data_IF_709250329672
#
_entry.id   IF_709250329672
#
_cell.length_a   1.000
_cell.length_b   1.000
_cell.length_c   1.000
_cell.angle_alpha   90.00
_cell.angle_beta   90.00
_cell.angle_gamma   90.00
#
_symmetry.space_group_name_H-M   'P 1'
#
loop_
_entity.id
_entity.type
_entity.pdbx_description
1 polymer ?
#
# COMPACT_ATOMS: atom_id res chain seq x y z
N UNK A 1 -9.24 -3.69 -25.93
CA UNK A 1 -8.89 -2.87 -25.29
C UNK A 1 -7.80 -3.55 -24.25
N UNK A 2 -6.38 -3.27 -23.75
CA UNK A 2 -6.00 -4.18 -22.98
C UNK A 2 -6.52 -3.62 -21.74
N UNK A 3 -7.02 -4.43 -21.10
CA UNK A 3 -7.64 -3.85 -19.16
C UNK A 3 -5.95 -4.33 -18.64
N UNK A 4 -5.07 -3.02 -19.12
CA UNK A 4 -3.91 -3.35 -17.94
C UNK A 4 -4.36 -3.35 -16.70
N UNK A 5 -4.13 -4.36 -16.01
CA UNK A 5 -4.81 -4.45 -14.89
C UNK A 5 -3.75 -3.61 -13.67
N UNK A 6 -4.01 -1.94 -13.34
CA UNK A 6 -2.63 -1.63 -12.90
C UNK A 6 -2.54 -2.10 -11.07
N UNK A 7 -1.34 -2.13 -11.07
CA UNK A 7 -1.52 -2.46 -9.48
C UNK A 7 -0.53 -1.09 -8.48
N UNK A 8 -1.03 -1.03 -7.83
CA UNK A 8 -0.05 0.28 -7.27
C UNK A 8 0.80 -0.02 -5.68
N UNK A 9 1.86 -0.26 -5.76
CA UNK A 9 2.63 -0.30 -5.22
C UNK A 9 3.22 0.75 -4.29
N UNK A 10 2.87 0.37 -2.80
CA UNK A 10 3.49 1.09 -1.79
C UNK A 10 4.71 0.57 -0.60
N UNK A 11 5.27 1.39 -0.06
CA UNK A 11 6.52 0.55 0.64
C UNK A 11 5.81 1.94 1.68
N UNK A 12 5.78 1.26 2.99
CA UNK A 12 5.84 1.87 4.01
C UNK A 12 7.00 1.26 4.98
N UNK A 13 7.59 2.02 6.09
CA UNK A 13 8.70 1.97 7.39
C UNK A 13 7.91 1.58 8.50
N UNK A 14 8.32 0.50 8.95
CA UNK A 14 8.12 0.55 10.74
C UNK A 14 8.77 1.39 10.80
N UNK A 15 8.23 2.56 11.96
CA UNK A 15 8.36 3.63 12.26
C UNK A 15 10.12 2.97 13.18
N UNK A 16 10.87 3.29 13.18
CA UNK A 16 12.33 2.99 14.28
C UNK A 16 11.83 3.92 14.87
N UNK A 17 11.38 4.39 15.60
CA UNK A 17 11.12 5.24 16.41
C UNK A 17 10.56 4.95 18.04
N UNK A 18 11.45 4.68 19.31
CA UNK A 18 11.47 4.45 20.46
C UNK A 18 9.56 4.59 21.06
N UNK A 19 9.49 3.60 20.98
CA UNK A 19 8.84 3.11 22.53
C UNK A 19 8.13 1.64 22.52
N UNK A 20 7.90 1.19 23.37
CA UNK A 20 7.16 -0.33 23.37
C UNK A 20 6.04 -0.25 23.24
N UNK A 21 5.01 1.45 22.80
CA UNK A 21 3.77 1.26 22.85
C UNK A 21 3.40 1.60 21.87
N UNK A 22 4.37 2.02 20.59
CA UNK A 22 4.07 2.75 19.47
C UNK A 22 4.30 0.99 18.41
N UNK A 23 5.14 -0.09 18.93
CA UNK A 23 5.40 -1.24 18.02
C UNK A 23 3.85 -1.88 17.33
N UNK A 24 2.79 -1.52 18.23
CA UNK A 24 1.47 -2.06 18.27
C UNK A 24 0.26 -0.89 17.09
N UNK A 25 1.07 -0.26 16.67
CA UNK A 25 0.59 1.46 15.36
C UNK A 25 0.84 0.60 14.01
N UNK A 26 1.99 -0.46 14.02
CA UNK A 26 2.05 -0.95 12.69
C UNK A 26 1.20 -1.86 12.27
N UNK A 27 0.80 -2.69 13.09
CA UNK A 27 -0.09 -3.77 12.65
C UNK A 27 -1.28 -2.83 12.81
N UNK A 28 -1.79 -1.92 13.57
CA UNK A 28 -2.99 -1.25 12.98
C UNK A 28 -2.51 -0.75 11.29
N UNK A 29 -2.13 0.30 11.47
CA UNK A 29 -1.79 0.76 9.80
C UNK A 29 -1.68 -0.50 8.54
N UNK A 30 -1.29 -1.59 8.71
CA UNK A 30 -1.33 -2.88 8.21
C UNK A 30 -2.97 -3.22 8.22
N UNK A 31 -3.73 -3.10 8.98
CA UNK A 31 -5.17 -3.81 9.17
C UNK A 31 -6.21 -2.26 8.49
N UNK A 32 -5.40 -1.01 8.60
CA UNK A 32 -5.88 0.26 8.04
C UNK A 32 -5.89 -0.06 6.77
N UNK A 33 -4.87 -0.44 6.02
CA UNK A 33 -4.31 -0.28 4.45
C UNK A 33 -5.24 -1.77 3.77
N UNK A 34 -5.21 -2.60 4.87
CA UNK A 34 -5.88 -3.88 4.54
C UNK A 34 -7.26 -3.67 4.17
N UNK A 35 -8.12 -2.63 5.22
CA UNK A 35 -9.43 -2.22 5.14
C UNK A 35 -9.65 -1.29 4.00
N UNK A 36 -8.16 -0.60 3.32
CA UNK A 36 -8.28 0.64 1.54
C UNK A 36 -8.29 -0.82 0.87
N UNK A 37 -7.97 -1.66 0.96
CA UNK A 37 -7.92 -3.01 -0.52
C UNK A 37 -6.35 -3.04 -0.45
N UNK A 38 -5.70 -2.73 0.57
CA UNK A 38 -3.90 -2.85 -0.11
C UNK A 38 -3.39 -4.09 0.72
N UNK A 39 -2.60 -4.80 -0.16
CA UNK A 39 -2.44 -6.50 0.47
C UNK A 39 -0.72 -6.17 0.96
N UNK A 40 -0.54 -6.26 1.96
CA UNK A 40 0.90 -6.82 2.35
C UNK A 40 1.42 -8.21 1.75
N UNK A 41 2.42 -8.28 0.65
CA UNK A 41 3.07 -8.40 -0.05
C UNK A 41 4.59 -9.33 0.34
N UNK A 42 5.14 -8.18 0.65
CA UNK A 42 6.76 -8.51 1.11
C UNK A 42 7.13 -8.25 2.24
N UNK A 43 8.04 -8.44 3.40
CA UNK A 43 8.86 -8.01 3.68
C UNK A 43 10.44 -7.55 3.97
N UNK A 44 10.78 -6.46 3.59
CA UNK A 44 12.00 -6.75 2.75
C UNK A 44 12.96 -5.86 4.29
N UNK A 45 13.94 -7.11 5.10
CA UNK A 45 14.73 -6.56 5.71
C UNK A 45 15.88 -6.11 5.33
N UNK A 46 16.64 -5.04 5.80
CA UNK A 46 17.90 -4.71 5.47
C UNK A 46 18.69 -4.72 6.91
N UNK A 47 19.66 -6.02 6.62
CA UNK A 47 20.38 -6.67 7.45
C UNK A 47 21.18 -5.57 8.12
N UNK A 48 21.70 -5.04 6.54
CA UNK A 48 23.01 -3.84 7.22
C UNK A 48 22.56 -2.75 7.65
N UNK A 49 21.13 -2.17 8.21
CA UNK A 49 20.59 -1.34 8.58
C UNK A 49 19.61 -1.27 10.00
N UNK A 50 19.03 -2.30 10.25
CA UNK A 50 17.76 -2.30 10.83
C UNK A 50 16.76 -2.33 10.24
N UNK A 51 16.66 -1.36 8.88
CA UNK A 51 14.87 -1.18 8.46
C UNK A 51 14.11 -2.43 7.66
N UNK A 52 13.45 -2.53 8.52
CA UNK A 52 12.03 -3.47 7.69
C UNK A 52 11.56 -2.26 6.83
N UNK A 53 11.36 -3.44 6.03
CA UNK A 53 9.87 -2.28 4.92
C UNK A 53 8.61 -2.93 4.50
N UNK A 54 7.72 -2.85 4.56
CA UNK A 54 6.52 -3.38 4.36
C UNK A 54 6.25 -3.00 2.62
N UNK A 55 6.27 -3.92 1.95
CA UNK A 55 5.41 -3.39 0.30
C UNK A 55 4.42 -4.00 0.23
N UNK A 56 3.43 -3.39 0.03
CA UNK A 56 2.02 -3.67 -0.53
C UNK A 56 1.53 -2.96 -1.66
N UNK A 57 0.77 -4.25 -1.85
CA UNK A 57 0.33 -3.42 -3.53
C UNK A 57 -1.38 -3.30 -3.20
N UNK A 58 -1.98 -2.66 -4.20
CA UNK A 58 -3.66 -2.50 -4.07
C UNK A 58 -3.94 -2.53 -5.44
N UNK A 59 -4.71 -3.24 -6.28
CA UNK A 59 -5.25 -3.61 -7.49
C UNK A 59 -6.08 -1.80 -7.93
N UNK A 60 -6.15 -1.41 -8.64
CA UNK A 60 -6.46 -0.07 -8.96
C UNK A 60 -7.49 -0.80 -10.60
N UNK A 61 -8.76 -0.10 -9.99
CA UNK A 61 -9.40 -0.67 -11.15
C UNK A 61 -9.47 0.24 -12.42
N UNK A 62 -9.37 0.94 -13.37
CA UNK A 62 -8.91 1.80 -13.98
C UNK A 62 -10.19 2.04 -14.78
N UNK A 63 -10.83 1.39 -14.72
CA UNK A 63 -12.55 1.79 -15.14
C UNK A 63 -13.41 2.71 -14.29
N UNK A 64 -13.56 2.88 -12.94
CA UNK A 64 -13.39 3.46 -11.43
C UNK A 64 -13.23 5.48 -12.33
N UNK A 65 -11.77 5.70 -12.51
CA UNK A 65 -11.71 6.88 -12.56
C UNK A 65 -12.06 7.40 -14.17
N UNK A 66 -12.30 6.50 -15.27
CA UNK A 66 -12.62 7.03 -15.99
C UNK A 66 -14.14 7.63 -16.26
N UNK A 67 -15.16 7.55 -15.52
CA UNK A 67 -16.04 8.90 -15.63
C UNK A 67 -16.25 10.15 -15.45
N UNK A 68 -15.02 10.96 -16.69
CA UNK A 68 -14.92 12.07 -17.06
C UNK A 68 -15.08 12.50 -18.84
N UNK A 69 -15.73 12.10 -19.86
CA UNK A 69 -15.94 12.95 -20.51
C UNK A 69 -16.76 12.61 -21.55
N UNK A 70 -18.14 12.08 -21.69
CA UNK A 70 -19.06 11.84 -22.58
C UNK A 70 -19.79 13.02 -22.45
N UNK A 71 -19.77 14.26 -23.18
CA UNK A 71 -20.45 15.24 -23.79
C UNK A 71 -19.45 16.71 -24.12
N UNK A 72 -19.22 16.70 -25.27
CA UNK A 72 -20.45 17.46 -26.31
C UNK A 72 -19.87 17.64 -27.76
N UNK A 73 -21.06 17.16 -28.13
CA UNK A 73 -21.50 17.10 -29.48
C UNK A 73 -20.31 17.69 -31.02
#
# INVERSE_FOLDING_TARGET
MADRQQWEYRMIEPSKGLTKREAINSEDKLNELGADGWRLIETVSYDQGGTKLFVLERRVDPDLDSDHDEGSS
#
